data_IF_124339384678
#
_entry.id   IF_124339384678
#
_cell.length_a   1.000
_cell.length_b   1.000
_cell.length_c   1.000
_cell.angle_alpha   90.00
_cell.angle_beta   90.00
_cell.angle_gamma   90.00
#
_symmetry.space_group_name_H-M   'P 1'
#
loop_
_entity.id
_entity.type
_entity.pdbx_description
1 polymer ?
#
# COMPACT_ATOMS: atom_id res chain seq x y z
N UNK A 1 2.11 -2.95 23.75
CA UNK A 1 1.07 -1.76 23.78
C UNK A 1 1.41 -0.66 23.65
N UNK A 2 2.32 -0.52 24.49
CA UNK A 2 2.92 1.05 24.80
C UNK A 2 3.46 2.71 23.73
N UNK A 3 3.47 1.64 22.52
CA UNK A 3 4.71 2.72 21.49
C UNK A 3 3.72 3.89 21.37
N UNK A 4 2.24 3.79 20.98
CA UNK A 4 1.03 4.75 20.16
C UNK A 4 0.52 5.69 21.31
N UNK A 5 1.32 5.75 22.87
CA UNK A 5 0.37 6.38 23.68
C UNK A 5 1.12 7.50 23.58
N UNK A 6 -0.07 8.71 23.24
CA UNK A 6 0.83 10.08 22.58
C UNK A 6 0.81 10.63 21.30
N UNK A 7 1.00 9.85 20.35
CA UNK A 7 1.14 9.80 18.88
C UNK A 7 -0.14 10.79 18.31
N UNK A 8 0.05 11.65 17.75
CA UNK A 8 -1.28 12.54 17.13
C UNK A 8 -0.99 11.57 15.28
N UNK A 9 -2.51 11.02 15.23
CA UNK A 9 -2.58 10.70 13.96
C UNK A 9 -2.75 12.19 13.17
N UNK A 10 -2.51 12.31 12.19
CA UNK A 10 -3.03 13.13 10.88
C UNK A 10 -3.02 12.42 9.45
N UNK A 11 -4.16 13.59 8.65
CA UNK A 11 -4.31 13.07 7.21
C UNK A 11 -3.05 13.39 6.65
N UNK A 12 -2.53 12.16 5.95
CA UNK A 12 -1.55 12.44 5.08
C UNK A 12 -1.47 13.40 3.95
N UNK A 13 -0.81 14.62 3.41
CA UNK A 13 -0.65 15.75 2.57
C UNK A 13 0.66 16.04 1.81
N UNK A 14 0.69 16.40 0.41
CA UNK A 14 1.83 16.06 -0.33
C UNK A 14 2.57 17.17 0.46
N UNK A 15 3.60 16.86 0.56
CA UNK A 15 4.86 17.58 0.52
C UNK A 15 5.73 17.83 -0.02
N UNK A 16 6.14 16.83 -1.30
CA UNK A 16 7.12 17.41 -2.24
C UNK A 16 6.09 17.67 -3.43
N UNK A 17 6.69 19.02 -3.83
CA UNK A 17 5.87 19.86 -4.61
C UNK A 17 6.71 20.10 -5.98
N UNK A 18 7.82 20.32 -5.57
CA UNK A 18 8.85 20.60 -6.72
C UNK A 18 10.53 19.48 -6.01
N UNK A 19 11.43 19.64 -7.59
CA UNK A 19 12.34 19.03 -6.89
C UNK A 19 13.25 19.56 -5.87
N UNK A 20 13.30 20.90 -5.38
CA UNK A 20 13.99 21.29 -4.30
C UNK A 20 13.79 19.96 -3.23
N UNK A 21 12.17 19.98 -2.94
CA UNK A 21 11.63 19.38 -1.57
C UNK A 21 12.16 17.29 -1.39
N UNK A 22 12.91 17.44 -2.59
CA UNK A 22 13.28 16.08 -2.57
C UNK A 22 14.92 15.82 -1.38
N UNK A 23 15.21 17.03 -1.24
CA UNK A 23 16.06 17.60 0.33
C UNK A 23 15.28 17.62 1.37
N UNK A 24 14.39 17.95 1.97
CA UNK A 24 13.33 17.51 2.49
C UNK A 24 13.22 15.94 3.11
N UNK A 25 12.53 15.27 1.86
CA UNK A 25 12.32 13.83 1.91
C UNK A 25 13.28 13.40 2.20
N UNK A 26 14.43 13.47 1.71
CA UNK A 26 15.97 12.38 1.74
C UNK A 26 15.99 12.71 3.22
N UNK A 27 16.00 13.48 4.30
CA UNK A 27 16.30 13.68 5.89
C UNK A 27 14.39 13.11 6.59
N UNK A 28 13.81 13.04 5.93
CA UNK A 28 12.83 13.07 6.77
C UNK A 28 13.27 11.44 7.49
N UNK A 29 11.98 11.83 8.52
CA UNK A 29 11.89 10.54 9.37
C UNK A 29 11.27 9.12 8.57
N UNK A 30 10.36 10.11 8.19
CA UNK A 30 9.57 8.80 6.77
C UNK A 30 10.24 8.14 5.55
N UNK A 31 11.07 9.24 5.12
CA UNK A 31 12.22 8.25 4.45
C UNK A 31 13.15 7.08 5.04
N UNK A 32 13.79 7.80 6.43
CA UNK A 32 14.06 7.07 7.22
C UNK A 32 13.44 5.28 7.54
N UNK A 33 12.06 5.65 7.94
CA UNK A 33 10.94 4.46 8.56
C UNK A 33 11.06 3.28 7.20
N UNK A 34 10.55 4.18 6.55
CA UNK A 34 10.66 3.24 5.33
C UNK A 34 11.25 2.50 4.03
N UNK A 35 12.87 3.10 4.24
CA UNK A 35 13.62 2.40 4.09
C UNK A 35 14.53 1.45 5.31
N UNK A 36 14.31 1.61 6.02
CA UNK A 36 14.45 0.69 7.60
C UNK A 36 13.35 -0.48 7.56
N UNK A 37 12.07 -0.15 6.90
CA UNK A 37 10.67 -1.28 6.69
C UNK A 37 11.68 -1.96 5.35
N UNK A 38 11.89 -1.51 4.24
CA UNK A 38 12.41 -2.00 3.15
C UNK A 38 13.38 -3.13 3.34
N UNK A 39 14.48 -2.48 4.17
CA UNK A 39 15.59 -2.93 4.16
C UNK A 39 15.57 -4.60 4.97
N UNK A 40 14.73 -4.31 5.91
CA UNK A 40 13.64 -5.39 7.04
C UNK A 40 13.57 -6.72 6.43
N UNK A 41 12.77 -6.08 5.59
CA UNK A 41 11.87 -7.33 4.89
C UNK A 41 13.01 -7.96 3.97
N UNK A 42 13.75 -7.19 3.22
CA UNK A 42 15.01 -7.84 2.44
C UNK A 42 15.52 -9.08 2.91
N UNK A 43 16.14 -8.05 4.00
CA UNK A 43 16.68 -9.27 5.20
C UNK A 43 16.31 -10.80 5.17
N UNK A 44 14.67 -10.42 5.92
CA UNK A 44 13.94 -11.42 6.03
C UNK A 44 13.83 -12.62 5.24
N UNK A 45 13.38 -11.68 4.07
CA UNK A 45 12.72 -13.20 2.82
C UNK A 45 14.48 -14.06 2.04
N UNK A 46 15.61 -13.10 2.62
CA UNK A 46 17.07 -13.79 1.54
C UNK A 46 17.48 -15.39 1.32
N UNK A 47 16.92 -16.38 0.54
CA UNK A 47 17.69 -17.37 0.74
C UNK A 47 16.14 -18.11 1.05
N UNK A 48 15.25 -17.16 1.20
CA UNK A 48 13.68 -18.37 1.77
C UNK A 48 12.77 -18.36 0.23
N UNK A 49 12.05 -19.65 -0.51
CA UNK A 49 11.33 -19.61 -1.06
C UNK A 49 9.92 -19.39 -0.58
N UNK A 50 8.90 -18.79 -1.57
CA UNK A 50 7.16 -18.94 -1.03
C UNK A 50 6.64 -19.90 -1.06
N UNK A 51 7.25 -21.19 -1.14
CA UNK A 51 6.78 -22.22 -0.85
C UNK A 51 7.95 -23.35 0.59
N UNK A 52 8.21 -22.26 1.18
CA UNK A 52 8.88 -22.11 2.53
C UNK A 52 8.15 -22.08 3.86
N UNK A 53 8.08 -22.92 5.04
CA UNK A 53 6.93 -22.78 6.34
C UNK A 53 7.34 -21.43 6.66
N UNK A 54 6.01 -20.66 6.59
CA UNK A 54 5.89 -19.49 7.62
C UNK A 54 4.64 -18.92 8.82
N UNK A 55 5.25 -18.48 9.93
CA UNK A 55 3.95 -18.36 10.62
C UNK A 55 3.31 -17.12 9.51
N UNK A 56 2.08 -17.77 9.39
CA UNK A 56 0.62 -16.54 9.44
C UNK A 56 0.02 -16.01 10.35
N UNK A 57 0.38 -14.57 10.59
CA UNK A 57 -1.04 -14.46 11.75
C UNK A 57 -2.24 -13.90 11.41
N UNK A 58 -3.11 -13.73 12.17
CA UNK A 58 -4.80 -13.22 11.95
C UNK A 58 -4.71 -12.34 11.44
N UNK A 59 -3.43 -11.36 11.18
CA UNK A 59 -3.74 -10.01 11.30
C UNK A 59 -2.99 -10.03 9.85
N UNK A 60 -2.34 -10.53 9.04
CA UNK A 60 -1.54 -11.04 7.87
C UNK A 60 -3.03 -11.71 6.95
N UNK A 61 -3.81 -13.11 7.55
CA UNK A 61 -4.89 -13.24 7.03
C UNK A 61 -6.43 -12.43 6.82
N UNK A 62 -6.10 -11.51 7.76
CA UNK A 62 -7.12 -10.20 7.38
C UNK A 62 -6.59 -9.25 6.30
N UNK A 63 -5.54 -9.10 6.37
CA UNK A 63 -4.75 -8.35 4.96
C UNK A 63 -5.29 -9.27 3.75
N UNK A 64 -5.26 -10.31 3.74
CA UNK A 64 -5.18 -11.22 2.68
C UNK A 64 -6.48 -11.45 2.68
N UNK A 65 -7.30 -11.66 3.39
CA UNK A 65 -9.35 -11.09 2.35
C UNK A 65 -9.62 -9.90 2.29
N UNK A 66 -8.57 -8.76 3.16
CA UNK A 66 -9.12 -7.15 2.23
C UNK A 66 -8.77 -7.73 0.81
N UNK A 67 -7.47 -7.94 0.31
CA UNK A 67 -6.83 -8.02 -0.60
C UNK A 67 -7.99 -8.65 -2.26
N UNK A 68 -8.53 -9.75 -0.89
CA UNK A 68 -9.44 -10.90 -1.66
C UNK A 68 -10.79 -10.61 -2.33
N UNK A 69 -11.13 -9.39 -1.05
CA UNK A 69 -12.50 -8.30 -1.37
C UNK A 69 -12.12 -7.66 -2.49
N UNK A 70 -10.96 -7.28 -2.77
CA UNK A 70 -10.83 -5.59 -3.57
C UNK A 70 -10.87 -6.52 -4.92
N UNK A 71 -10.04 -7.71 -5.31
CA UNK A 71 -10.19 -8.28 -6.59
C UNK A 71 -11.45 -8.75 -6.63
N UNK A 72 -12.44 -9.29 -5.84
CA UNK A 72 -13.84 -9.79 -6.21
C UNK A 72 -14.77 -8.43 -6.78
N UNK A 73 -14.21 -7.64 -6.19
CA UNK A 73 -15.06 -6.12 -6.80
C UNK A 73 -14.84 -5.75 -8.45
N UNK A 74 -13.08 -6.40 -8.88
CA UNK A 74 -13.07 -6.60 -10.10
C UNK A 74 -14.45 -6.93 -11.45
N UNK A 75 -14.90 -8.27 -10.62
CA UNK A 75 -15.87 -8.77 -11.20
C UNK A 75 -17.27 -8.22 -11.26
N UNK A 76 -17.08 -7.67 -10.36
CA UNK A 76 -18.32 -6.81 -10.07
C UNK A 76 -18.49 -5.39 -10.78
N UNK A 77 -17.50 -4.99 -11.53
CA UNK A 77 -17.06 -3.82 -12.01
C UNK A 77 -16.33 -4.14 -13.42
N UNK A 78 -17.20 -4.57 -14.02
CA UNK A 78 -17.01 -5.04 -15.46
C UNK A 78 -16.38 -3.86 -16.59
N UNK A 79 -15.45 -4.07 -17.56
CA UNK A 79 -14.95 -2.72 -18.23
C UNK A 79 -15.84 -2.62 -19.27
N UNK A 80 -16.02 -1.20 -19.70
CA UNK A 80 -17.27 -0.23 -20.14
C UNK A 80 -17.11 0.06 -21.85
N UNK A 81 -17.49 -0.43 -22.43
CA UNK A 81 -17.53 0.51 -23.71
C UNK A 81 -17.66 1.61 -23.54
N UNK A 82 -16.36 2.32 -24.29
CA UNK A 82 -16.33 3.46 -24.27
C UNK A 82 -15.11 3.93 -25.58
N UNK A 83 -15.12 5.02 -26.32
CA UNK A 83 -14.59 6.05 -26.91
C UNK A 83 -13.05 6.00 -26.70
N UNK A 84 -12.63 6.30 -25.13
CA UNK A 84 -10.90 6.58 -24.80
C UNK A 84 -10.46 5.48 -24.82
N UNK A 85 -9.48 5.20 -25.76
CA UNK A 85 -8.60 4.10 -25.77
C UNK A 85 -7.35 3.87 -24.86
N UNK A 86 -7.57 4.90 -23.46
CA UNK A 86 -6.62 4.27 -22.31
C UNK A 86 -7.37 4.36 -20.90
N UNK A 87 -7.07 3.68 -20.25
CA UNK A 87 -8.10 3.56 -18.67
C UNK A 87 -9.19 3.48 -19.10
N UNK A 88 -9.56 2.44 -18.80
CA UNK A 88 -11.60 1.93 -18.47
C UNK A 88 -11.67 3.13 -17.38
N UNK A 89 -12.95 3.62 -18.06
CA UNK A 89 -13.80 4.04 -17.02
C UNK A 89 -14.53 3.37 -15.89
N UNK A 90 -14.47 1.94 -16.03
CA UNK A 90 -14.86 1.22 -14.53
C UNK A 90 -13.52 1.76 -13.48
N UNK A 91 -12.91 1.58 -13.89
CA UNK A 91 -11.65 1.76 -12.88
C UNK A 91 -12.16 2.29 -12.41
N UNK A 92 -12.53 4.40 -12.32
CA UNK A 92 -13.36 4.92 -11.42
C UNK A 92 -14.12 4.16 -10.44
N UNK A 93 -15.18 3.56 -11.19
CA UNK A 93 -16.28 2.91 -10.30
C UNK A 93 -15.84 1.87 -9.39
N UNK A 94 -14.47 0.85 -9.84
CA UNK A 94 -13.91 0.32 -8.69
C UNK A 94 -12.99 1.08 -7.95
N UNK A 95 -12.70 2.23 -7.69
CA UNK A 95 -11.42 3.13 -7.26
C UNK A 95 -12.96 4.11 -5.83
N UNK A 96 -14.18 4.32 -6.85
CA UNK A 96 -15.03 5.08 -5.82
C UNK A 96 -15.48 4.16 -5.09
N UNK A 97 -15.67 2.82 -4.54
CA UNK A 97 -16.04 1.40 -3.51
C UNK A 97 -14.89 1.37 -2.64
N UNK A 98 -13.80 1.64 -3.01
CA UNK A 98 -12.31 2.36 -2.06
C UNK A 98 -12.34 2.97 -1.25
N UNK A 99 -12.79 4.04 -1.77
CA UNK A 99 -12.95 5.46 -1.04
C UNK A 99 -14.45 5.44 0.29
#
# INVERSE_FOLDING_TARGET
THLLEGHKFMVPKREILAVPDMGKWKRSQAYADYMGFILTLNEAVKGKKLSSEFKVSEAVEQLVCLLDMMDRWIEEVPPVDQPQRFGNKAFRTWCARLE
#
